data_IF_180456447357
#
_entry.id   IF_180456447357
#
_cell.length_a   1.000
_cell.length_b   1.000
_cell.length_c   1.000
_cell.angle_alpha   90.00
_cell.angle_beta   90.00
_cell.angle_gamma   90.00
#
_symmetry.space_group_name_H-M   'P 1'
#
loop_
_entity.id
_entity.type
_entity.pdbx_description
1 polymer ?
#
# COMPACT_ATOMS: atom_id res chain seq x y z
N UNK A 1 -12.76 -2.02 36.06
CA UNK A 1 -12.39 -1.10 35.38
C UNK A 1 -10.88 -0.62 35.33
N UNK A 2 -10.83 -0.19 34.03
CA UNK A 2 -9.75 0.36 33.33
C UNK A 2 -9.18 1.41 34.57
N UNK A 3 -8.30 1.95 34.62
CA UNK A 3 -7.94 3.26 35.37
C UNK A 3 -8.06 4.48 34.91
N UNK A 4 -8.51 5.69 35.25
CA UNK A 4 -8.44 6.82 34.42
C UNK A 4 -7.37 7.06 33.84
N UNK A 5 -7.25 6.27 32.79
CA UNK A 5 -6.09 6.55 31.01
C UNK A 5 -7.28 8.09 30.52
N UNK A 6 -6.39 8.75 30.65
CA UNK A 6 -6.33 9.90 29.69
C UNK A 6 -6.43 9.14 28.23
N UNK A 7 -6.88 9.18 27.00
CA UNK A 7 -6.88 8.14 25.92
C UNK A 7 -5.45 9.09 25.27
N UNK A 8 -4.76 7.63 25.19
CA UNK A 8 -3.57 7.95 24.67
C UNK A 8 -3.26 8.58 23.63
N UNK A 9 -2.15 9.67 23.47
CA UNK A 9 -2.15 10.44 22.44
C UNK A 9 -2.00 9.40 21.12
N UNK A 10 -2.24 9.76 20.21
CA UNK A 10 -1.73 8.92 18.75
C UNK A 10 -0.79 9.65 18.46
N UNK A 11 0.38 8.08 18.13
CA UNK A 11 1.53 7.89 17.74
C UNK A 11 1.90 8.47 16.46
N UNK A 12 0.73 8.75 15.69
CA UNK A 12 1.23 9.32 14.12
C UNK A 12 -0.24 9.71 14.08
N UNK A 13 -0.40 11.16 13.51
CA UNK A 13 -0.98 12.17 13.66
C UNK A 13 -1.29 12.89 12.13
N UNK A 14 -1.54 13.82 11.23
CA UNK A 14 -0.83 14.95 10.94
C UNK A 14 -0.27 16.17 11.77
N UNK A 15 0.63 16.72 11.39
CA UNK A 15 1.64 17.35 11.93
C UNK A 15 2.22 18.49 11.01
N UNK A 16 2.40 19.85 11.56
CA UNK A 16 2.79 20.88 10.38
C UNK A 16 4.27 20.55 10.13
N UNK A 17 4.43 19.69 9.41
CA UNK A 17 5.49 19.22 8.88
C UNK A 17 5.96 19.44 7.21
N UNK A 18 6.76 18.96 5.89
CA UNK A 18 6.75 18.56 5.10
C UNK A 18 5.48 17.74 4.44
N UNK A 19 4.95 16.89 5.25
CA UNK A 19 4.29 15.81 4.69
C UNK A 19 2.43 16.22 4.75
N UNK A 20 2.04 17.25 5.52
CA UNK A 20 1.06 18.06 5.72
C UNK A 20 0.51 18.37 4.60
N UNK A 21 1.16 18.19 3.49
CA UNK A 21 0.16 18.56 1.79
C UNK A 21 -0.83 17.11 1.83
N UNK A 22 0.01 16.22 2.34
CA UNK A 22 -0.68 14.77 1.94
C UNK A 22 -1.75 13.84 3.13
N UNK A 23 -1.51 15.06 3.92
CA UNK A 23 -2.45 14.62 5.34
C UNK A 23 -3.55 15.19 5.73
N UNK A 24 -3.37 16.73 5.41
CA UNK A 24 -5.01 17.61 5.77
C UNK A 24 -5.21 18.17 4.28
N UNK A 25 -6.57 18.15 4.81
CA UNK A 25 -7.28 17.98 6.08
C UNK A 25 -7.74 16.59 6.35
N UNK A 26 -7.71 15.91 5.57
CA UNK A 26 -8.38 14.41 5.46
C UNK A 26 -7.66 13.31 7.25
N UNK A 27 -6.67 13.21 6.86
CA UNK A 27 -5.90 12.67 8.29
C UNK A 27 -4.80 11.42 7.74
N UNK A 28 -4.83 10.85 8.43
CA UNK A 28 -4.45 9.43 8.41
C UNK A 28 -4.97 8.49 8.47
N UNK A 29 -4.83 7.19 7.67
CA UNK A 29 -5.96 6.88 7.69
C UNK A 29 -5.56 4.87 7.77
N UNK A 30 -6.40 4.04 8.05
CA UNK A 30 -5.84 2.41 7.75
C UNK A 30 -4.81 1.36 8.26
N UNK A 31 -4.16 1.68 9.25
CA UNK A 31 -2.83 1.57 9.70
C UNK A 31 -2.79 0.44 9.47
N UNK A 32 -1.42 0.15 8.60
CA UNK A 32 -1.00 -1.55 8.69
C UNK A 32 0.83 -1.86 8.81
N UNK A 33 1.14 -2.53 9.95
CA UNK A 33 2.11 -2.37 10.22
C UNK A 33 3.22 -3.92 10.26
N UNK A 34 4.73 -3.83 9.84
CA UNK A 34 5.29 -4.74 9.37
C UNK A 34 6.26 -4.50 10.28
N UNK A 35 6.83 -5.96 11.26
CA UNK A 35 7.83 -5.84 11.75
C UNK A 35 9.08 -6.61 11.06
N UNK A 36 10.47 -6.13 11.30
CA UNK A 36 11.54 -6.32 10.74
C UNK A 36 12.37 -7.36 11.72
N UNK A 37 13.33 -8.43 11.53
CA UNK A 37 14.09 -9.02 12.67
C UNK A 37 15.11 -8.31 13.07
N UNK A 38 15.49 -6.96 12.33
CA UNK A 38 16.38 -6.07 12.85
C UNK A 38 15.53 -5.19 14.03
N UNK A 39 14.59 -5.29 14.31
CA UNK A 39 13.66 -4.60 15.47
C UNK A 39 13.33 -3.28 14.69
N UNK A 40 13.35 -2.94 13.49
CA UNK A 40 12.29 -2.20 13.14
C UNK A 40 10.86 -2.45 12.82
N UNK A 41 10.03 -1.60 12.66
CA UNK A 41 8.56 -1.35 12.29
C UNK A 41 8.37 -0.14 11.60
N UNK A 42 7.63 -0.74 10.21
CA UNK A 42 7.05 -0.22 9.14
C UNK A 42 5.45 0.26 9.03
N UNK A 43 5.33 1.05 9.35
CA UNK A 43 3.93 1.18 9.39
C UNK A 43 2.94 1.89 7.42
N UNK A 44 2.76 1.63 7.24
CA UNK A 44 1.85 1.82 5.95
C UNK A 44 0.49 2.45 6.65
N UNK A 45 0.29 3.44 5.94
CA UNK A 45 -0.99 4.69 5.91
C UNK A 45 -1.38 4.85 4.77
N UNK A 46 -2.78 5.53 5.29
CA UNK A 46 -3.12 6.08 3.81
C UNK A 46 -3.28 7.31 4.48
N UNK A 47 -2.73 8.44 3.77
CA UNK A 47 -2.83 9.72 3.48
C UNK A 47 -3.58 10.39 3.00
N UNK A 48 -4.97 11.08 3.41
CA UNK A 48 -5.41 11.88 2.69
C UNK A 48 -5.67 13.62 2.78
N UNK A 49 -5.61 14.28 1.73
CA UNK A 49 -5.51 15.38 1.82
C UNK A 49 -6.74 16.01 1.76
N UNK A 50 -7.71 15.49 1.38
CA UNK A 50 -8.90 16.21 0.77
C UNK A 50 -9.70 16.07 -0.42
N UNK A 51 -8.25 15.30 -1.38
CA UNK A 51 -8.33 15.07 -3.20
C UNK A 51 -7.91 14.05 -3.40
N UNK A 52 -6.85 13.09 -2.53
CA UNK A 52 -6.30 12.07 -2.89
C UNK A 52 -5.96 11.51 -1.75
N UNK A 53 -6.20 10.15 -2.20
CA UNK A 53 -5.68 9.34 -1.23
C UNK A 53 -3.99 8.59 -1.24
N UNK A 54 -3.26 8.41 -0.67
CA UNK A 54 -1.97 8.28 -1.13
C UNK A 54 -1.62 6.94 0.54
N UNK A 55 -0.78 5.98 -0.16
CA UNK A 55 -0.01 4.86 0.50
C UNK A 55 1.19 5.70 1.07
N UNK A 56 0.99 5.59 2.04
CA UNK A 56 2.25 6.24 2.85
C UNK A 56 3.45 4.94 3.51
N UNK A 57 4.57 5.79 3.96
CA UNK A 57 5.23 4.62 4.99
C UNK A 57 5.76 5.93 6.36
N UNK A 58 5.34 5.07 7.22
CA UNK A 58 6.91 5.37 8.43
C UNK A 58 7.50 4.36 9.11
N UNK A 59 8.21 4.80 9.73
CA UNK A 59 9.24 3.87 10.38
C UNK A 59 9.60 4.33 11.84
N UNK A 60 9.95 3.35 12.66
CA UNK A 60 9.78 3.06 14.11
C UNK A 60 10.80 2.38 14.61
N UNK A 61 11.61 1.91 15.65
CA UNK A 61 12.43 1.21 16.28
C UNK A 61 11.72 0.56 17.69
N UNK A 62 10.12 1.15 18.06
CA UNK A 62 9.71 1.62 19.55
C UNK A 62 8.27 1.70 19.79
N UNK A 63 7.88 2.26 18.41
CA UNK A 63 6.23 1.58 18.01
C UNK A 63 5.69 3.28 19.01
N UNK A 64 6.19 3.94 19.59
CA UNK A 64 5.94 5.20 20.13
C UNK A 64 6.45 6.63 18.95
N UNK A 65 7.37 6.49 18.60
CA UNK A 65 8.30 7.64 17.71
C UNK A 65 7.92 7.10 16.29
N UNK A 66 7.50 7.74 15.50
CA UNK A 66 7.73 7.48 14.08
C UNK A 66 8.09 8.61 12.91
N UNK A 67 8.99 8.19 12.37
CA UNK A 67 9.91 8.90 10.95
C UNK A 67 8.81 8.71 10.00
N UNK A 68 7.99 9.57 9.49
CA UNK A 68 7.58 9.53 8.25
C UNK A 68 8.37 10.07 7.26
N UNK A 69 7.99 8.84 5.79
CA UNK A 69 8.91 8.88 4.73
C UNK A 69 7.72 9.36 3.40
N UNK A 70 6.50 9.71 4.00
CA UNK A 70 5.46 10.11 2.65
C UNK A 70 4.92 9.31 2.18
N UNK A 71 4.54 9.39 0.65
CA UNK A 71 4.46 8.25 0.04
C UNK A 71 5.14 7.67 -0.61
N UNK A 72 4.33 5.97 -1.18
CA UNK A 72 5.70 5.10 -1.31
C UNK A 72 5.95 4.98 -2.65
N UNK A 73 4.97 5.69 -3.30
CA UNK A 73 5.36 5.45 -5.20
C UNK A 73 5.47 7.06 -5.97
N UNK A 74 5.78 8.22 -4.65
CA UNK A 74 6.37 9.16 -4.88
C UNK A 74 7.40 9.35 -6.17
N UNK A 75 8.11 8.78 -6.41
CA UNK A 75 9.58 8.53 -6.80
C UNK A 75 9.41 7.23 -7.92
N UNK A 76 8.34 6.42 -7.62
CA UNK A 76 8.29 5.41 -8.46
C UNK A 76 7.95 5.70 -10.64
N UNK A 77 9.33 5.34 -10.71
CA UNK A 77 9.25 4.98 -12.83
C UNK A 77 9.46 6.67 -12.77
N UNK A 78 10.33 7.14 -12.44
CA UNK A 78 10.47 9.19 -12.56
C UNK A 78 9.25 9.88 -11.83
N UNK A 79 8.66 9.26 -10.36
CA UNK A 79 7.22 10.36 -10.36
C UNK A 79 6.05 9.88 -10.84
N UNK A 80 6.14 8.59 -12.40
CA UNK A 80 5.03 8.13 -12.79
C UNK A 80 3.42 8.13 -11.82
N UNK A 81 3.46 7.66 -10.41
CA UNK A 81 2.80 7.40 -10.07
C UNK A 81 2.79 8.19 -8.74
N UNK A 82 3.50 9.81 -8.59
CA UNK A 82 3.54 10.02 -7.39
C UNK A 82 2.04 10.75 -6.94
N UNK A 83 0.82 10.49 -7.81
CA UNK A 83 -0.19 10.86 -7.42
C UNK A 83 -1.58 10.45 -7.75
N UNK A 84 -0.97 9.03 -8.03
CA UNK A 84 -1.40 7.24 -8.04
C UNK A 84 -2.97 7.56 -6.70
N UNK A 85 -3.59 7.07 -6.45
CA UNK A 85 -4.85 6.67 -5.56
C UNK A 85 -4.36 5.53 -5.41
N UNK A 86 -3.81 5.17 -3.83
CA UNK A 86 -3.28 4.02 -3.64
C UNK A 86 -3.44 3.67 -1.70
N UNK A 87 -4.15 2.58 -1.72
CA UNK A 87 -4.82 2.59 -0.10
C UNK A 87 -4.08 1.15 0.29
N UNK A 88 -4.00 0.40 1.49
CA UNK A 88 -4.23 -0.72 2.03
C UNK A 88 -2.93 -1.22 1.67
N UNK A 89 -1.84 -0.90 2.13
CA UNK A 89 -0.78 -1.83 1.88
C UNK A 89 -0.91 -3.40 2.49
N UNK A 90 -0.33 -4.57 1.97
CA UNK A 90 -0.44 -5.56 2.31
C UNK A 90 1.22 -6.18 2.37
N UNK A 91 2.00 -6.33 2.92
CA UNK A 91 3.10 -6.65 2.73
C UNK A 91 3.50 -8.05 2.79
N UNK A 92 4.07 -9.05 1.96
CA UNK A 92 4.47 -10.41 2.14
C UNK A 92 5.37 -10.73 2.97
N UNK A 93 4.67 -11.39 4.12
CA UNK A 93 5.26 -11.63 5.33
C UNK A 93 5.42 -13.31 5.22
N UNK A 94 6.29 -13.82 6.08
CA UNK A 94 6.32 -15.22 6.36
C UNK A 94 6.45 -15.68 8.16
N UNK A 95 5.34 -15.89 8.62
CA UNK A 95 5.46 -16.68 9.99
C UNK A 95 6.56 -17.38 10.66
N UNK A 96 7.31 -16.93 11.01
CA UNK A 96 7.94 -17.17 12.20
C UNK A 96 7.91 -17.62 13.77
N UNK A 97 6.82 -18.44 14.32
CA UNK A 97 6.44 -18.67 15.61
C UNK A 97 5.37 -17.55 15.74
N UNK A 98 5.18 -16.87 16.45
CA UNK A 98 4.39 -15.64 17.22
C UNK A 98 4.29 -14.22 15.72
N UNK A 99 5.82 -14.30 15.18
CA UNK A 99 5.83 -13.06 14.52
C UNK A 99 5.96 -13.33 12.97
N UNK A 100 5.17 -12.26 12.37
CA UNK A 100 5.34 -12.23 10.72
C UNK A 100 6.08 -11.17 10.03
N UNK A 101 7.55 -11.65 9.64
CA UNK A 101 8.26 -11.05 9.21
C UNK A 101 8.36 -10.82 7.47
N UNK A 102 8.83 -9.66 7.23
CA UNK A 102 8.71 -9.38 5.28
C UNK A 102 9.91 -10.40 4.90
N UNK A 103 9.39 -10.88 3.68
CA UNK A 103 9.95 -11.75 3.05
C UNK A 103 10.59 -11.60 1.34
N UNK A 104 11.85 -11.33 1.04
CA UNK A 104 12.18 -11.15 -0.49
C UNK A 104 11.61 -12.24 -1.09
N UNK A 105 10.98 -12.27 -2.20
CA UNK A 105 10.86 -12.90 -3.68
C UNK A 105 11.29 -12.93 -4.80
N UNK A 106 12.46 -13.70 -4.89
CA UNK A 106 13.08 -12.97 -6.38
C UNK A 106 14.64 -11.93 -6.10
N UNK A 107 14.93 -12.16 -4.67
CA UNK A 107 15.56 -10.14 -4.05
C UNK A 107 14.79 -8.98 -3.32
N UNK A 108 13.66 -9.87 -4.16
CA UNK A 108 12.81 -8.52 -2.97
C UNK A 108 11.66 -8.21 -3.04
N UNK A 109 11.35 -7.53 -2.01
CA UNK A 109 10.16 -7.49 -1.22
C UNK A 109 8.92 -7.61 -2.05
N UNK A 110 7.25 -7.65 -1.79
CA UNK A 110 6.26 -7.84 -2.55
C UNK A 110 5.30 -7.16 -1.54
N UNK A 111 4.57 -6.30 -2.30
CA UNK A 111 3.47 -5.95 -1.19
C UNK A 111 2.12 -6.11 -2.44
N UNK A 112 1.21 -6.20 -2.06
CA UNK A 112 -0.56 -6.04 -2.33
C UNK A 112 -1.46 -4.65 -1.91
N UNK A 113 -1.92 -4.06 -2.49
CA UNK A 113 -2.16 -2.58 -2.56
C UNK A 113 -3.44 -2.37 -3.54
N UNK A 114 -4.41 -1.59 -2.72
CA UNK A 114 -5.42 -0.98 -3.59
C UNK A 114 -6.72 -0.83 -2.70
N UNK A 115 -7.49 0.11 -3.57
CA UNK A 115 -8.81 -0.13 -3.09
C UNK A 115 -9.60 -0.03 -4.42
N UNK A 116 -10.77 -0.96 -4.86
CA UNK A 116 -11.70 -1.38 -5.72
C UNK A 116 -11.14 -2.77 -6.48
N UNK A 117 -9.98 -2.76 -7.28
CA UNK A 117 -9.06 -3.27 -7.64
C UNK A 117 -7.71 -3.21 -6.92
N UNK A 118 -7.22 -4.98 -6.59
CA UNK A 118 -5.64 -5.10 -6.06
C UNK A 118 -4.81 -5.30 -6.99
N UNK A 119 -3.66 -4.75 -6.65
CA UNK A 119 -2.39 -4.23 -7.54
C UNK A 119 -0.93 -5.19 -7.05
N UNK A 120 -0.35 -5.06 -7.48
CA UNK A 120 1.07 -5.11 -6.99
C UNK A 120 2.09 -4.58 -6.81
N UNK A 121 3.38 -4.24 -5.87
CA UNK A 121 4.34 -3.60 -6.25
C UNK A 121 5.42 -4.06 -5.13
N UNK A 122 6.74 -3.67 -5.91
CA UNK A 122 8.21 -4.30 -5.42
C UNK A 122 8.88 -3.50 -4.28
N UNK A 123 9.57 -3.48 -3.66
CA UNK A 123 10.48 -2.76 -2.99
C UNK A 123 11.97 -3.31 -2.11
N UNK A 124 12.82 -2.81 -2.57
CA UNK A 124 14.70 -3.47 -1.77
C UNK A 124 14.46 -2.89 -0.37
N UNK A 125 13.94 -1.92 -0.11
CA UNK A 125 14.10 -1.48 1.28
C UNK A 125 13.37 -1.37 2.34
N UNK A 126 12.27 -1.43 1.90
CA UNK A 126 10.49 -1.55 2.26
C UNK A 126 10.05 0.11 2.74
N UNK A 127 10.33 1.11 2.45
CA UNK A 127 10.17 2.13 2.25
C UNK A 127 10.13 3.36 0.64
N UNK A 128 10.41 2.50 -0.13
CA UNK A 128 10.36 2.82 -1.43
C UNK A 128 9.96 1.92 -2.65
N UNK A 129 8.98 1.55 -2.95
CA UNK A 129 7.71 0.86 -3.04
C UNK A 129 7.35 1.26 -5.29
N UNK A 130 7.49 0.30 -6.03
CA UNK A 130 7.43 0.55 -7.67
C UNK A 130 6.33 -0.42 -7.74
N UNK A 131 5.46 0.04 -8.59
CA UNK A 131 3.90 -1.16 -8.73
C UNK A 131 4.48 -1.50 -10.03
N UNK A 132 3.79 -3.34 -10.25
CA UNK A 132 4.43 -4.06 -10.82
C UNK A 132 3.64 -3.80 -12.43
N UNK A 133 4.28 -2.93 -13.62
CA UNK A 133 3.39 -3.41 -14.56
C UNK A 133 3.53 -4.12 -15.39
N UNK A 134 2.36 -4.55 -16.50
CA UNK A 134 2.79 -5.32 -17.46
C UNK A 134 3.02 -4.81 -19.09
N UNK A 135 3.24 -5.47 -19.68
CA UNK A 135 2.94 -5.28 -20.50
C UNK A 135 1.86 -5.53 -21.40
N UNK A 136 0.94 -4.18 -22.42
CA UNK A 136 0.01 -3.93 -22.87
C UNK A 136 -0.90 -4.71 -23.91
N UNK A 137 -0.36 -5.60 -24.52
CA UNK A 137 -0.19 -6.68 -25.34
C UNK A 137 -0.63 -8.04 -24.72
N UNK A 138 -2.07 -7.83 -25.07
CA UNK A 138 -3.40 -8.28 -24.30
C UNK A 138 -4.07 -8.13 -23.90
N UNK A 139 -4.32 -6.84 -23.08
CA UNK A 139 -4.86 -6.50 -22.28
C UNK A 139 -6.23 -5.79 -23.02
N UNK A 140 -7.52 -6.17 -22.51
CA UNK A 140 -8.60 -6.14 -23.48
C UNK A 140 -8.95 -4.29 -22.63
N UNK A 141 -8.91 -3.39 -23.83
CA UNK A 141 -8.85 -2.02 -23.83
C UNK A 141 -10.73 -1.95 -23.07
N UNK A 142 -11.68 -2.48 -23.08
CA UNK A 142 -12.66 -2.51 -22.16
C UNK A 142 -12.67 -2.51 -21.07
N UNK A 143 -12.19 -3.15 -20.11
CA UNK A 143 -11.84 -3.12 -18.62
C UNK A 143 -10.74 -1.96 -18.61
N UNK A 144 -10.64 -0.98 -18.91
CA UNK A 144 -9.64 0.28 -17.96
C UNK A 144 -10.19 0.74 -16.81
N UNK A 145 -9.37 0.61 -16.00
CA UNK A 145 -9.39 1.60 -14.82
C UNK A 145 -10.59 2.29 -13.99
N UNK A 146 -10.39 1.85 -12.55
CA UNK A 146 -11.53 2.98 -11.77
C UNK A 146 -11.54 4.02 -12.67
N UNK A 147 -12.81 4.75 -12.52
CA UNK A 147 -13.40 6.13 -13.11
C UNK A 147 -12.32 7.14 -12.73
N UNK A 148 -11.29 7.06 -11.88
CA UNK A 148 -10.12 8.21 -11.18
C UNK A 148 -8.85 8.48 -12.43
N UNK A 149 -8.55 7.55 -13.19
CA UNK A 149 -7.40 7.30 -13.98
C UNK A 149 -7.50 7.88 -15.30
N UNK A 150 -7.39 9.50 -16.08
CA UNK A 150 -8.03 9.71 -16.98
C UNK A 150 -6.62 10.11 -17.61
N UNK A 151 -5.43 9.11 -17.32
CA UNK A 151 -3.66 10.00 -17.70
C UNK A 151 -3.00 8.83 -18.26
N UNK A 152 -3.33 8.04 -18.53
CA UNK A 152 -2.52 7.03 -19.77
C UNK A 152 -2.99 7.38 -21.13
N UNK A 153 -2.27 8.55 -21.77
CA UNK A 153 -2.57 8.84 -23.04
C UNK A 153 -0.74 9.71 -23.62
N UNK A 154 -0.53 9.31 -24.17
CA UNK A 154 0.91 9.31 -25.16
C UNK A 154 1.90 8.69 -25.37
N UNK A 155 2.45 7.81 -26.66
CA UNK A 155 3.33 7.88 -26.92
C UNK A 155 4.19 6.36 -27.12
N UNK A 156 4.58 5.74 -27.51
CA UNK A 156 4.36 4.90 -28.83
C UNK A 156 5.77 3.93 -28.62
N UNK A 157 5.81 3.67 -27.09
CA UNK A 157 6.60 2.46 -26.65
C UNK A 157 5.48 1.38 -26.08
N UNK A 158 5.53 0.16 -26.55
CA UNK A 158 4.88 -0.48 -25.75
C UNK A 158 4.07 -0.26 -24.61
N UNK A 159 3.17 -0.16 -23.79
CA UNK A 159 2.52 0.78 -23.06
C UNK A 159 2.68 -0.21 -21.72
N UNK A 160 3.38 0.32 -21.07
CA UNK A 160 3.11 -0.80 -19.76
C UNK A 160 1.96 0.09 -19.19
N UNK A 161 1.14 -0.89 -18.45
CA UNK A 161 -0.31 -0.53 -17.61
C UNK A 161 -0.30 -1.14 -16.59
N UNK A 162 -0.93 -0.83 -15.60
CA UNK A 162 -1.07 -1.46 -14.02
C UNK A 162 -2.42 -2.44 -14.24
N UNK A 163 -2.17 -3.93 -14.24
CA UNK A 163 -2.89 -4.53 -14.39
C UNK A 163 -3.66 -5.33 -12.99
N UNK A 164 -4.37 -5.00 -12.63
CA UNK A 164 -5.26 -6.13 -11.24
C UNK A 164 -4.95 -7.50 -11.45
N UNK A 165 -4.47 -7.30 -9.78
CA UNK A 165 -4.25 -9.04 -9.95
C UNK A 165 -5.63 -9.85 -8.98
N UNK A 166 -6.28 -8.85 -8.36
CA UNK A 166 -7.80 -9.64 -7.79
C UNK A 166 -8.62 -8.08 -8.32
N UNK A 167 -10.05 -8.39 -8.97
CA UNK A 167 -10.95 -7.82 -9.23
C UNK A 167 -12.14 -8.23 -8.56
N UNK A 168 -13.32 -7.04 -8.51
CA UNK A 168 -14.66 -7.48 -8.17
C UNK A 168 -15.17 -8.70 -8.86
N UNK A 169 -16.24 -9.05 -8.24
CA UNK A 169 -16.52 -9.91 -9.02
C UNK A 169 -18.27 -10.03 -8.79
N UNK A 170 -18.62 -9.83 -9.81
CA UNK A 170 -20.05 -9.25 -9.57
C UNK A 170 -20.74 -11.06 -9.09
N UNK A 171 -22.30 -10.71 -8.38
CA UNK A 171 -23.18 -11.11 -7.74
C UNK A 171 -22.65 -12.04 -6.29
N UNK A 172 -21.01 -11.36 -5.83
CA UNK A 172 -20.23 -12.10 -5.08
C UNK A 172 -20.00 -11.13 -3.76
N UNK A 173 -19.54 -11.36 -2.68
CA UNK A 173 -18.97 -10.60 -1.56
C UNK A 173 -17.88 -9.54 -1.85
N UNK A 174 -17.61 -9.61 -2.90
CA UNK A 174 -16.40 -8.79 -3.46
C UNK A 174 -17.06 -7.99 -4.66
N UNK A 175 -18.62 -7.60 -4.65
CA UNK A 175 -18.86 -6.97 -6.04
C UNK A 175 -18.54 -5.54 -5.99
N UNK A 176 -18.21 -4.82 -5.04
CA UNK A 176 -18.07 -3.21 -5.34
C UNK A 176 -16.88 -2.70 -5.09
N UNK A 177 -15.90 -3.89 -4.47
CA UNK A 177 -14.78 -3.45 -3.43
C UNK A 177 -13.86 -4.98 -3.55
N UNK A 178 -12.44 -4.80 -3.84
CA UNK A 178 -11.18 -5.63 -3.23
C UNK A 178 -10.48 -4.77 -2.66
N UNK A 179 -10.37 -4.70 -1.43
CA UNK A 179 -8.98 -4.16 -0.59
C UNK A 179 -8.33 -4.79 0.05
N UNK A 180 -7.27 -4.96 0.15
CA UNK A 180 -6.24 -5.82 0.81
C UNK A 180 -6.51 -5.69 2.35
N UNK A 181 -6.32 -6.55 3.50
CA UNK A 181 -6.23 -6.69 4.59
C UNK A 181 -5.20 -6.87 5.46
N UNK A 182 -5.05 -7.41 6.26
CA UNK A 182 -3.27 -7.78 6.91
C UNK A 182 -2.37 -7.77 6.21
N UNK A 183 -1.15 -8.19 6.16
CA UNK A 183 -0.26 -8.45 5.59
C UNK A 183 -0.35 -10.05 5.15
N UNK A 184 -0.11 -10.21 3.61
CA UNK A 184 0.08 -11.36 3.29
C UNK A 184 0.52 -12.08 3.66
N UNK A 185 0.67 -13.88 3.73
CA UNK A 185 1.07 -14.72 4.09
C UNK A 185 1.66 -15.71 3.18
N UNK A 186 3.07 -15.78 3.11
CA UNK A 186 3.72 -16.90 2.23
C UNK A 186 3.84 -17.71 3.17
N UNK A 187 3.36 -18.68 2.75
CA UNK A 187 2.82 -20.71 2.51
C UNK A 187 3.95 -21.45 1.76
N UNK A 188 4.13 -22.62 1.96
CA UNK A 188 4.21 -23.57 1.03
C UNK A 188 3.64 -23.64 -0.09
N UNK A 189 2.68 -23.82 0.05
CA UNK A 189 1.71 -23.96 -1.25
C UNK A 189 1.09 -22.23 -1.77
N UNK A 190 1.88 -21.27 -1.21
CA UNK A 190 1.54 -19.95 -1.82
C UNK A 190 1.36 -18.89 -1.12
N UNK A 191 0.84 -17.98 -1.78
CA UNK A 191 0.44 -16.63 -1.00
C UNK A 191 -1.02 -16.71 -0.57
N UNK A 192 -0.55 -16.56 0.95
CA UNK A 192 -2.63 -16.25 1.20
C UNK A 192 -2.74 -14.45 1.40
N UNK A 193 -3.76 -14.27 0.91
CA UNK A 193 -3.89 -12.70 0.56
C UNK A 193 -5.70 -12.39 1.37
N UNK A 194 -5.83 -12.00 2.47
CA UNK A 194 -6.73 -11.85 3.20
C UNK A 194 -7.44 -10.41 2.86
N UNK A 195 -8.83 -10.27 2.09
CA UNK A 195 -9.35 -8.79 1.82
C UNK A 195 -10.91 -8.58 1.63
N UNK A 196 -11.37 -7.85 1.65
CA UNK A 196 -12.70 -7.63 1.75
C UNK A 196 -13.03 -6.86 0.41
#
# INVERSE_FOLDING_TARGET
ALPNSTMPEPVLYPEKDEFSVYEWEGGCEDPRIVETKDGRYFLYYTSYNGKVALLCCAESTDLVHWKKHGPIFKDAMNGKYKNLWSKSGAVVCRQEGDHFYPVKLKETYWMYWGESDIYAATSDDLIHWTPVEFLADGADPSHSFSQHDSRCKDNDEVARVLLPIIRPRVGNYDEFLCEPGPQAILTDAGIVLIYN
#
